data_IF_597094145905
#
_entry.id   IF_597094145905
#
_cell.length_a   1.000
_cell.length_b   1.000
_cell.length_c   1.000
_cell.angle_alpha   90.00
_cell.angle_beta   90.00
_cell.angle_gamma   90.00
#
_symmetry.space_group_name_H-M   'P 1'
#
loop_
_entity.id
_entity.type
_entity.pdbx_description
1 polymer ?
#
# COMPACT_ATOMS: atom_id res chain seq x y z
N UNK A 1 27.95 1.42 -19.13
CA UNK A 1 27.51 0.46 -18.22
C UNK A 1 25.88 2.10 -18.00
N UNK A 2 24.35 1.45 -18.50
CA UNK A 2 23.41 1.88 -18.02
C UNK A 2 23.75 3.04 -17.00
N UNK A 3 23.31 4.12 -16.10
CA UNK A 3 23.77 4.48 -15.37
C UNK A 3 22.87 4.25 -13.97
N UNK A 4 21.34 3.41 -14.51
CA UNK A 4 20.89 2.74 -13.54
C UNK A 4 21.02 1.45 -12.83
N UNK A 5 22.36 0.96 -13.14
CA UNK A 5 22.70 -0.53 -12.79
C UNK A 5 24.02 -0.17 -11.96
N UNK A 6 24.14 -0.94 -10.84
CA UNK A 6 24.20 -1.04 -9.81
C UNK A 6 25.54 -2.16 -9.41
N UNK A 7 26.79 -2.44 -9.39
CA UNK A 7 27.75 -3.82 -9.30
C UNK A 7 27.94 -3.92 -7.76
N UNK A 8 27.56 -5.51 -7.54
CA UNK A 8 27.06 -5.71 -5.81
C UNK A 8 28.49 -7.00 -6.00
N UNK A 9 28.87 -7.30 -6.49
CA UNK A 9 30.40 -8.20 -6.04
C UNK A 9 29.49 -9.76 -7.25
N UNK A 10 30.64 -10.59 -7.00
CA UNK A 10 30.51 -12.21 -7.44
C UNK A 10 29.31 -13.14 -6.48
N UNK A 11 28.32 -13.41 -7.09
CA UNK A 11 27.74 -14.43 -6.48
C UNK A 11 28.39 -15.21 -5.50
N UNK A 12 28.34 -15.66 -4.26
CA UNK A 12 29.28 -16.51 -3.53
C UNK A 12 28.91 -18.26 -3.45
N UNK A 13 27.57 -18.34 -4.41
CA UNK A 13 27.22 -19.69 -4.72
C UNK A 13 27.83 -19.91 -6.09
N UNK A 14 27.89 -18.91 -6.84
CA UNK A 14 28.34 -19.09 -8.08
C UNK A 14 29.49 -18.05 -8.94
N UNK A 15 30.63 -18.08 -8.12
CA UNK A 15 31.66 -17.18 -8.51
C UNK A 15 31.52 -16.69 -9.81
N UNK A 16 31.81 -17.65 -10.95
CA UNK A 16 30.82 -17.00 -12.28
C UNK A 16 30.15 -15.75 -12.51
N UNK A 17 29.11 -15.79 -11.37
CA UNK A 17 27.88 -14.70 -11.76
C UNK A 17 28.59 -13.71 -11.24
N UNK A 18 28.33 -12.32 -11.79
CA UNK A 18 28.25 -10.80 -11.10
C UNK A 18 27.01 -10.37 -11.05
N UNK A 19 27.17 -10.16 -9.48
CA UNK A 19 25.19 -9.42 -9.15
C UNK A 19 25.55 -8.11 -9.68
N UNK A 20 24.60 -7.61 -10.62
CA UNK A 20 24.17 -6.40 -10.65
C UNK A 20 22.84 -6.06 -10.03
N UNK A 21 22.59 -5.47 -10.08
CA UNK A 21 21.29 -4.81 -9.60
C UNK A 21 20.71 -3.34 -10.39
N UNK A 22 19.36 -3.11 -10.11
CA UNK A 22 18.95 -1.42 -10.48
C UNK A 22 18.98 -0.85 -9.12
N UNK A 23 19.23 0.85 -9.39
CA UNK A 23 19.50 1.95 -8.15
C UNK A 23 17.93 1.96 -7.46
N UNK A 24 17.09 1.42 -8.37
CA UNK A 24 15.66 1.20 -7.80
C UNK A 24 15.50 -0.02 -7.16
N UNK A 25 16.11 -0.91 -6.45
CA UNK A 25 16.10 -1.77 -5.70
C UNK A 25 16.69 -1.20 -3.80
N UNK A 26 15.28 -1.65 -3.48
CA UNK A 26 15.82 -1.47 -1.48
C UNK A 26 15.35 -1.92 -0.84
N UNK A 27 15.97 -2.28 0.37
CA UNK A 27 15.20 -3.01 1.73
C UNK A 27 14.92 -1.97 2.81
N UNK A 28 13.59 -2.14 3.31
CA UNK A 28 13.20 -1.13 3.91
C UNK A 28 13.01 -2.26 5.41
N UNK A 29 13.20 -1.80 6.77
CA UNK A 29 12.54 -2.81 7.72
C UNK A 29 11.20 -1.44 8.10
N UNK A 30 9.83 -1.98 8.27
CA UNK A 30 9.14 -1.33 8.29
C UNK A 30 8.73 -0.52 9.36
N UNK A 31 9.26 -1.20 10.28
CA UNK A 31 9.64 -0.30 12.16
C UNK A 31 10.24 1.17 11.63
N UNK A 32 11.19 1.07 10.80
CA UNK A 32 11.67 2.28 10.82
C UNK A 32 10.57 3.27 9.74
N UNK A 33 9.72 3.10 9.38
CA UNK A 33 8.59 3.71 8.39
C UNK A 33 7.77 4.22 9.34
N UNK A 34 7.38 5.62 9.29
CA UNK A 34 6.29 5.76 10.49
C UNK A 34 4.88 5.67 10.13
N UNK A 35 3.87 5.22 11.14
CA UNK A 35 2.61 5.18 10.80
C UNK A 35 1.89 6.54 9.97
N UNK A 36 1.56 6.84 9.07
CA UNK A 36 0.88 8.35 8.39
C UNK A 36 -0.96 7.92 8.29
N UNK A 37 -1.45 9.00 9.03
CA UNK A 37 -2.56 8.74 9.05
C UNK A 37 -3.29 9.24 8.17
N UNK A 38 -4.18 8.36 7.52
CA UNK A 38 -4.92 8.36 6.43
C UNK A 38 -5.91 9.37 6.69
N UNK A 39 -7.28 8.47 7.95
CA UNK A 39 -7.98 9.09 8.24
C UNK A 39 -8.40 9.00 9.70
N UNK A 40 -9.14 9.41 10.57
CA UNK A 40 -9.79 8.72 11.55
C UNK A 40 -9.47 7.39 12.27
N UNK A 41 -9.00 6.47 13.20
CA UNK A 41 -8.70 5.10 12.54
C UNK A 41 -7.89 4.88 11.78
N UNK A 42 -7.63 5.34 11.57
CA UNK A 42 -6.67 4.89 9.64
C UNK A 42 -5.33 5.37 9.64
N UNK A 43 -4.22 3.89 9.50
CA UNK A 43 -3.13 4.48 9.03
C UNK A 43 -2.41 3.65 7.91
N UNK A 44 -1.24 4.08 7.63
CA UNK A 44 -1.23 3.09 6.03
C UNK A 44 0.86 3.78 6.12
N UNK A 45 1.78 3.09 5.86
CA UNK A 45 3.01 2.96 5.45
C UNK A 45 3.08 2.90 4.22
N UNK A 46 3.60 3.80 3.24
CA UNK A 46 3.65 3.54 1.68
C UNK A 46 5.24 2.65 2.07
N UNK A 47 4.81 1.67 1.09
CA UNK A 47 6.26 0.61 1.10
C UNK A 47 6.85 0.65 -0.91
N UNK A 48 5.83 0.85 -1.54
CA UNK A 48 6.20 1.02 -2.97
C UNK A 48 5.40 1.48 -3.69
N UNK A 49 5.50 2.18 -4.76
CA UNK A 49 4.66 2.89 -5.97
C UNK A 49 4.94 2.86 -7.08
N UNK A 50 4.34 3.28 -8.03
CA UNK A 50 4.75 3.27 -9.38
C UNK A 50 3.74 4.13 -10.44
N UNK A 51 4.16 5.39 -10.64
CA UNK A 51 3.55 6.53 -11.18
C UNK A 51 2.76 6.04 -12.89
N UNK A 52 3.64 5.36 -13.27
CA UNK A 52 3.20 5.20 -14.67
C UNK A 52 2.07 3.82 -14.25
N UNK A 53 1.83 3.00 -13.77
CA UNK A 53 0.90 2.04 -13.40
C UNK A 53 -0.45 2.12 -12.85
N UNK A 54 0.22 3.42 -11.76
CA UNK A 54 -0.72 3.67 -10.75
C UNK A 54 -0.84 2.67 -9.35
N UNK A 55 0.45 1.27 -9.73
CA UNK A 55 0.26 0.45 -8.41
C UNK A 55 1.13 1.10 -7.56
N UNK A 56 0.69 0.64 -6.15
CA UNK A 56 1.35 0.72 -4.76
C UNK A 56 1.16 -0.04 -3.93
N UNK A 57 2.00 -0.46 -2.68
CA UNK A 57 2.09 -0.86 -1.89
C UNK A 57 1.96 -0.41 -0.79
N UNK A 58 1.07 -0.74 0.38
CA UNK A 58 0.76 -0.59 1.94
C UNK A 58 0.87 -1.58 2.42
N UNK A 59 1.51 -1.37 3.76
CA UNK A 59 0.80 -1.76 4.95
C UNK A 59 0.12 -0.57 5.80
N UNK A 60 -1.01 -1.64 6.06
CA UNK A 60 -2.40 -1.12 6.05
C UNK A 60 -2.52 -1.44 7.89
N UNK A 61 -3.03 -0.37 8.53
CA UNK A 61 -3.70 -0.38 9.42
C UNK A 61 -5.00 0.28 9.68
N UNK A 62 -5.97 -0.50 10.50
CA UNK A 62 -6.94 0.04 10.39
C UNK A 62 -7.60 -0.08 12.33
N UNK A 63 -7.90 1.05 13.10
CA UNK A 63 -8.26 0.69 14.53
C UNK A 63 -9.45 -0.70 14.27
N UNK A 64 -9.64 -1.53 15.64
CA UNK A 64 -10.58 -2.40 16.29
C UNK A 64 -11.89 -1.93 16.25
N UNK A 65 -12.77 -2.62 15.62
CA UNK A 65 -13.72 -1.85 15.13
C UNK A 65 -14.09 -0.84 14.16
N UNK A 66 -13.04 -0.31 13.37
CA UNK A 66 -12.74 0.65 12.48
C UNK A 66 -14.44 0.04 11.24
N UNK A 67 -14.14 1.11 10.60
CA UNK A 67 -15.00 1.12 9.33
C UNK A 67 -14.20 1.96 7.88
N UNK A 68 -14.65 1.47 6.61
CA UNK A 68 -13.69 1.96 5.73
C UNK A 68 -14.99 2.75 5.17
N UNK A 69 -15.60 3.58 4.38
CA UNK A 69 -16.20 4.02 3.81
C UNK A 69 -16.78 3.43 2.29
N UNK A 70 -18.09 3.05 2.37
CA UNK A 70 -18.16 2.18 1.19
C UNK A 70 -17.29 2.73 -0.23
N UNK A 71 -16.79 1.73 -0.83
CA UNK A 71 -15.75 1.73 -2.35
C UNK A 71 -15.75 1.37 -3.36
N UNK A 72 -15.54 1.48 -4.35
CA UNK A 72 -15.14 0.61 -5.30
C UNK A 72 -13.57 0.39 -6.05
N UNK A 73 -12.74 -0.34 -6.20
CA UNK A 73 -11.36 -0.61 -6.54
C UNK A 73 -11.28 -0.52 -8.47
N UNK A 74 -10.87 1.15 -8.08
CA UNK A 74 -10.51 1.26 -9.86
C UNK A 74 -9.40 0.49 -10.51
N UNK A 75 -8.75 -0.45 -9.86
CA UNK A 75 -8.03 -1.55 -10.21
C UNK A 75 -8.16 -2.52 -9.24
N UNK A 76 -7.27 -3.48 -9.63
CA UNK A 76 -7.20 -4.89 -8.13
C UNK A 76 -6.67 -4.51 -7.13
N UNK A 77 -7.11 -5.02 -6.03
CA UNK A 77 -6.07 -5.57 -4.97
C UNK A 77 -6.53 -6.34 -4.35
N UNK A 78 -5.01 -6.80 -3.59
CA UNK A 78 -4.91 -8.28 -2.98
C UNK A 78 -4.47 -7.67 -1.71
N UNK A 79 -4.88 -8.61 -0.45
CA UNK A 79 -4.17 -8.13 0.65
C UNK A 79 -3.66 -9.39 1.52
N UNK A 80 -2.89 -9.30 2.19
CA UNK A 80 -1.99 -10.66 3.54
C UNK A 80 -2.45 -9.78 4.84
N UNK A 81 -3.36 -10.55 5.68
CA UNK A 81 -3.61 -10.12 6.89
C UNK A 81 -2.97 -10.54 7.92
N UNK A 82 -1.96 -9.34 8.51
CA UNK A 82 -0.73 -9.66 9.25
C UNK A 82 -1.72 -10.09 10.80
N UNK A 83 -2.20 -9.33 11.35
CA UNK A 83 -3.03 -9.14 12.60
C UNK A 83 -4.26 -8.77 12.29
N UNK A 84 -4.97 -9.42 13.54
CA UNK A 84 -6.47 -8.83 13.22
C UNK A 84 -7.36 -9.94 12.55
N UNK A 85 -8.55 -9.30 12.42
CA UNK A 85 -9.68 -9.58 10.84
C UNK A 85 -10.39 -8.45 10.40
N UNK A 86 -11.26 -8.84 9.60
CA UNK A 86 -12.28 -7.65 9.12
C UNK A 86 -13.02 -8.45 8.38
N UNK A 87 -13.77 -8.62 8.17
CA UNK A 87 -15.57 -8.93 7.13
C UNK A 87 -16.01 -7.56 6.28
N UNK A 88 -16.22 -8.36 5.31
CA UNK A 88 -17.04 -7.48 4.16
C UNK A 88 -18.22 -9.11 3.34
N UNK A 89 -18.61 -8.46 2.50
CA UNK A 89 -19.58 -9.38 1.83
C UNK A 89 -19.09 -11.13 1.19
N UNK A 90 -18.07 -10.80 0.92
CA UNK A 90 -17.59 -12.13 0.91
C UNK A 90 -16.72 -13.12 2.06
N UNK A 91 -17.20 -12.93 3.45
CA UNK A 91 -17.16 -13.28 4.37
C UNK A 91 -15.57 -12.73 5.24
N UNK A 92 -15.30 -13.26 6.11
CA UNK A 92 -14.49 -12.35 7.32
C UNK A 92 -12.97 -13.36 7.42
N UNK A 93 -12.00 -12.61 7.42
CA UNK A 93 -10.74 -12.84 7.13
C UNK A 93 -9.49 -12.48 8.16
N UNK A 94 -8.97 -13.28 8.61
CA UNK A 94 -7.84 -12.95 9.55
C UNK A 94 -6.54 -13.12 9.87
N UNK A 95 -5.29 -13.20 10.30
CA UNK A 95 -4.44 -13.27 10.35
C UNK A 95 -3.59 -14.62 9.64
N UNK A 96 -3.02 -14.43 8.72
CA UNK A 96 -2.56 -16.05 7.76
C UNK A 96 -3.65 -15.73 6.27
N UNK A 97 -4.50 -15.10 6.76
CA UNK A 97 -5.59 -14.53 5.20
C UNK A 97 -5.04 -14.03 4.11
N UNK A 98 -5.77 -14.43 2.72
CA UNK A 98 -5.07 -13.57 1.57
C UNK A 98 -6.47 -13.52 1.00
N UNK A 99 -6.67 -12.37 -0.11
CA UNK A 99 -7.66 -11.98 -0.13
C UNK A 99 -7.36 -10.98 -1.90
N UNK A 100 -8.36 -11.50 -2.30
CA UNK A 100 -8.23 -10.73 -3.98
C UNK A 100 -9.79 -9.95 -4.22
N UNK A 101 -9.52 -8.65 -4.67
CA UNK A 101 -10.59 -7.68 -4.76
C UNK A 101 -9.95 -7.70 -5.94
N UNK A 102 -11.72 -7.62 -6.84
CA UNK A 102 -12.10 -8.11 -8.80
C UNK A 102 -12.01 -6.26 -8.79
N UNK A 103 -11.41 -5.86 -9.53
CA UNK A 103 -11.77 -4.36 -10.70
C UNK A 103 -13.12 -4.40 -10.19
N UNK A 104 -13.96 -3.38 -10.19
CA UNK A 104 -15.04 -2.43 -9.59
C UNK A 104 -16.12 -3.43 -8.54
N UNK A 105 -15.27 -4.40 -7.74
CA UNK A 105 -15.82 -4.76 -6.64
C UNK A 105 -16.19 -3.62 -5.73
N UNK A 106 -17.41 -3.47 -5.24
CA UNK A 106 -17.93 -2.87 -4.19
C UNK A 106 -17.85 -3.43 -2.66
N UNK A 107 -17.26 -2.78 -1.59
CA UNK A 107 -17.02 -3.43 -1.07
C UNK A 107 -17.45 -2.14 0.40
N UNK A 108 -18.32 -3.00 1.64
CA UNK A 108 -18.06 -2.11 2.98
C UNK A 108 -17.58 -2.96 4.34
N UNK A 109 -15.94 -2.76 4.33
CA UNK A 109 -15.18 -3.54 5.07
C UNK A 109 -15.02 -3.18 6.95
N UNK A 110 -15.57 -3.75 7.57
CA UNK A 110 -15.28 -3.69 9.29
C UNK A 110 -14.42 -4.37 9.58
N UNK A 111 -13.74 -4.06 10.69
CA UNK A 111 -12.45 -4.51 11.20
C UNK A 111 -13.12 -5.31 12.29
N UNK A 112 -12.91 -6.18 12.76
CA UNK A 112 -13.21 -6.82 14.52
C UNK A 112 -12.97 -5.80 15.44
N UNK A 113 -13.48 -6.35 16.61
CA UNK A 113 -13.63 -5.35 17.79
C UNK A 113 -12.29 -5.94 18.82
N UNK A 114 -12.07 -6.85 18.66
CA UNK A 114 -11.23 -7.59 19.37
C UNK A 114 -9.75 -6.70 19.20
N UNK A 115 -9.05 -6.56 18.06
CA UNK A 115 -8.01 -6.10 17.66
C UNK A 115 -7.67 -5.10 16.73
N UNK A 116 -6.92 -4.36 16.50
CA UNK A 116 -6.75 -3.37 15.32
C UNK A 116 -6.16 -4.89 14.26
N UNK A 117 -6.56 -4.23 13.22
CA UNK A 117 -6.45 -4.87 12.04
C UNK A 117 -4.47 -4.33 11.32
N UNK A 118 -3.77 -5.07 10.84
CA UNK A 118 -2.76 -4.65 10.25
C UNK A 118 -2.62 -5.85 9.10
N UNK A 119 -2.59 -5.28 7.83
CA UNK A 119 -2.12 -6.09 6.71
C UNK A 119 -1.51 -5.31 5.52
N UNK A 120 -0.81 -6.39 4.54
CA UNK A 120 0.23 -6.00 3.36
C UNK A 120 -1.41 -5.86 2.64
N UNK A 121 -1.13 -4.30 1.79
CA UNK A 121 -2.12 -4.36 0.38
C UNK A 121 -1.62 -4.27 -0.81
N UNK A 122 -1.41 -4.61 -1.79
CA UNK A 122 -1.10 -4.33 -3.60
C UNK A 122 -2.13 -3.97 -4.04
N UNK A 123 -2.14 -3.04 -4.17
CA UNK A 123 -3.07 -2.00 -4.86
C UNK A 123 -2.60 -2.20 -6.70
N UNK A 124 -3.54 -2.15 -7.81
CA UNK A 124 -3.10 -2.27 -8.66
C UNK A 124 -4.12 -0.75 -9.48
N UNK A 125 -4.51 0.46 -8.57
CA UNK A 125 -5.27 1.35 -8.79
C UNK A 125 -6.05 2.16 -7.86
N UNK A 126 -6.28 2.92 -8.02
CA UNK A 126 -6.94 3.60 -6.43
C UNK A 126 -8.43 2.93 -6.19
N UNK A 127 -9.50 3.78 -5.24
CA UNK A 127 -10.35 3.28 -5.01
C UNK A 127 -11.58 4.91 -5.56
N UNK A 128 -12.30 4.43 -5.22
CA UNK A 128 -13.55 5.21 -5.68
C UNK A 128 -14.24 5.18 -4.80
N UNK A 129 -14.81 6.13 -3.53
CA UNK A 129 -15.74 6.21 -2.63
C UNK A 129 -17.53 6.92 -3.44
N UNK A 130 -18.04 6.91 -2.72
CA UNK A 130 -19.62 6.60 -2.78
C UNK A 130 -20.17 8.07 -1.78
N UNK A 131 -20.51 8.97 -2.41
CA UNK A 131 -21.57 10.06 -2.03
C UNK A 131 -22.68 9.76 -1.08
N UNK A 132 -23.18 10.45 -0.29
CA UNK A 132 -24.54 9.81 0.32
C UNK A 132 -25.49 9.39 -0.59
N UNK A 133 -25.83 9.92 -1.54
CA UNK A 133 -26.73 10.05 -2.40
C UNK A 133 -26.38 8.79 -3.53
N UNK A 134 -25.43 8.33 -3.17
CA UNK A 134 -24.96 6.48 -4.05
C UNK A 134 -24.16 7.01 -5.33
N UNK A 135 -24.01 8.27 -5.58
CA UNK A 135 -23.02 8.81 -6.69
C UNK A 135 -21.81 8.23 -6.75
N UNK A 136 -21.25 8.68 -7.85
CA UNK A 136 -19.49 8.67 -7.43
C UNK A 136 -18.81 10.06 -6.67
N UNK A 137 -17.70 9.56 -5.59
CA UNK A 137 -17.63 10.79 -4.51
C UNK A 137 -15.96 10.93 -4.70
N UNK A 138 -15.29 10.76 -3.69
CA UNK A 138 -13.60 11.22 -3.98
C UNK A 138 -13.09 9.90 -4.88
N UNK A 139 -11.78 10.26 -5.48
CA UNK A 139 -10.92 9.03 -5.87
C UNK A 139 -9.83 9.03 -4.37
N UNK A 140 -9.98 8.10 -4.17
CA UNK A 140 -8.35 8.25 -3.24
C UNK A 140 -7.46 6.37 -3.40
N UNK A 141 -6.56 7.58 -3.22
CA UNK A 141 -5.14 6.48 -3.91
C UNK A 141 -3.91 6.87 -3.70
N UNK A 142 -2.92 6.70 -4.48
CA UNK A 142 -1.70 6.53 -4.77
C UNK A 142 -1.04 8.08 -4.41
N UNK A 143 -1.69 9.49 -4.87
CA UNK A 143 -0.83 10.27 -4.86
C UNK A 143 -1.66 11.14 -3.90
N UNK A 144 -2.81 10.97 -2.99
CA UNK A 144 -3.09 11.91 -2.44
C UNK A 144 -2.46 11.09 -0.54
N UNK A 145 -1.94 9.65 -0.96
CA UNK A 145 -1.09 8.87 -0.08
C UNK A 145 -0.25 9.74 0.12
N UNK A 146 0.88 9.89 -1.09
CA UNK A 146 1.95 10.15 -1.45
C UNK A 146 1.94 11.45 -0.31
N UNK A 147 1.57 12.85 -0.39
CA UNK A 147 1.24 13.83 -0.19
C UNK A 147 1.33 13.74 1.40
N UNK A 148 0.22 12.73 2.17
CA UNK A 148 0.00 12.57 3.61
C UNK A 148 1.57 12.04 3.66
N UNK A 149 2.19 11.35 3.70
CA UNK A 149 3.03 10.76 3.75
C UNK A 149 4.63 11.65 4.10
N UNK A 150 4.37 12.48 2.83
CA UNK A 150 5.29 13.48 2.57
C UNK A 150 4.86 14.64 3.88
N UNK A 151 3.97 14.90 4.14
CA UNK A 151 4.17 15.62 5.35
C UNK A 151 4.04 14.99 6.75
N UNK A 152 4.05 13.87 6.96
CA UNK A 152 4.21 13.40 8.25
C UNK A 152 6.32 12.64 8.18
N UNK A 153 6.52 13.11 7.07
CA UNK A 153 8.19 12.81 7.24
C UNK A 153 8.39 11.25 7.24
N UNK A 154 7.55 10.36 6.41
CA UNK A 154 7.26 9.15 5.81
C UNK A 154 8.01 8.58 4.66
N UNK A 155 8.54 9.26 3.65
CA UNK A 155 9.00 9.16 2.50
C UNK A 155 10.30 8.50 2.35
N UNK A 156 11.32 8.94 3.49
CA UNK A 156 12.56 8.99 3.47
C UNK A 156 13.27 7.77 2.80
N UNK A 157 12.42 6.36 3.17
CA UNK A 157 13.01 5.18 2.57
C UNK A 157 12.79 4.35 0.65
N UNK A 158 12.31 5.67 -0.04
CA UNK A 158 11.31 5.89 -1.08
C UNK A 158 12.66 6.68 -1.64
N UNK A 159 13.02 8.07 -1.40
CA UNK A 159 13.17 8.97 -1.81
C UNK A 159 14.32 9.00 -2.46
N UNK A 160 15.30 7.73 -2.08
CA UNK A 160 16.84 8.18 -2.36
C UNK A 160 16.82 6.15 -3.52
N UNK A 161 15.47 6.27 -4.17
CA UNK A 161 15.25 5.17 -4.67
C UNK A 161 14.59 5.10 -5.72
N UNK A 162 13.13 5.98 -5.66
CA UNK A 162 12.06 5.98 -6.72
C UNK A 162 12.10 7.67 -6.89
N UNK A 163 11.34 7.77 -8.16
CA UNK A 163 11.21 9.42 -8.92
C UNK A 163 9.82 9.20 -8.16
N UNK A 164 10.01 10.22 -7.31
CA UNK A 164 9.05 10.90 -6.83
C UNK A 164 7.88 11.62 -7.80
N UNK A 165 6.87 12.13 -7.94
CA UNK A 165 6.20 13.10 -8.87
C UNK A 165 6.48 14.37 -7.99
N UNK A 166 6.44 15.63 -8.91
CA UNK A 166 6.78 17.18 -8.30
C UNK A 166 5.26 17.38 -7.40
N UNK A 167 5.59 18.29 -6.40
CA UNK A 167 4.52 18.52 -5.49
C UNK A 167 3.28 19.11 -6.10
N UNK A 168 2.23 18.39 -6.23
CA UNK A 168 0.97 19.30 -6.46
C UNK A 168 0.64 20.98 -5.68
N UNK A 169 0.23 21.33 -6.29
CA UNK A 169 0.27 22.86 -5.67
C UNK A 169 -1.42 23.28 -5.28
#
# INVERSE_FOLDING_TARGET
MDDHLVYRGKAKTNPNVDLWDSKGTYIVNCDDVPWTPVRPGEWGKLLNFDPASGKYTVLYKLAAGGTVPVHTHLGATEFFVLQGSFGYEAGVVGANGYGFEYPFAVHEPVASQDEDLIMLVINYGNTQEFNEDGTPGPVVGMAGFIEQCRANNALKHLEEHLPFPPKMG
#
